data_IF_338677520888
#
_entry.id   IF_338677520888
#
_cell.length_a   1.000
_cell.length_b   1.000
_cell.length_c   1.000
_cell.angle_alpha   90.00
_cell.angle_beta   90.00
_cell.angle_gamma   90.00
#
_symmetry.space_group_name_H-M   'P 1'
#
loop_
_entity.id
_entity.type
_entity.pdbx_description
1 polymer ?
#
# COMPACT_ATOMS: atom_id res chain seq x y z
N UNK A 1 -7.50 7.10 13.20
CA UNK A 1 -7.44 7.11 11.87
C UNK A 1 -7.54 8.39 11.46
N UNK A 2 -6.59 8.76 10.53
CA UNK A 2 -6.04 10.11 9.81
C UNK A 2 -6.71 10.17 8.62
N UNK A 3 -7.21 11.41 8.04
CA UNK A 3 -7.62 11.17 6.76
C UNK A 3 -9.41 10.29 6.46
N UNK A 4 -9.46 10.64 7.45
CA UNK A 4 -11.14 9.82 7.48
C UNK A 4 -11.83 10.27 7.14
N UNK A 5 -12.36 11.67 6.76
CA UNK A 5 -13.20 12.14 5.68
C UNK A 5 -12.78 12.07 4.19
N UNK A 6 -11.59 11.22 3.78
CA UNK A 6 -11.73 10.82 2.22
C UNK A 6 -12.49 9.31 1.84
N UNK A 7 -12.12 9.23 0.83
CA UNK A 7 -12.78 8.04 0.50
C UNK A 7 -11.98 6.83 1.11
N UNK A 8 -11.18 6.16 1.03
CA UNK A 8 -10.40 5.19 2.03
C UNK A 8 -11.00 5.48 3.41
N UNK A 9 -10.46 6.95 3.61
CA UNK A 9 -10.34 6.63 5.24
C UNK A 9 -12.08 6.70 5.56
N UNK A 10 -13.43 6.82 5.03
CA UNK A 10 -14.58 6.95 5.13
C UNK A 10 -14.37 5.26 5.23
N UNK A 11 -14.01 4.56 4.02
CA UNK A 11 -14.64 2.83 4.02
C UNK A 11 -13.44 1.92 5.26
N UNK A 12 -11.76 3.03 5.72
CA UNK A 12 -11.72 2.05 6.92
C UNK A 12 -12.01 2.59 8.10
N UNK A 13 -12.85 3.75 8.42
CA UNK A 13 -13.48 4.55 9.75
C UNK A 13 -14.73 3.06 9.96
N UNK A 14 -15.52 3.07 8.74
CA UNK A 14 -16.29 2.39 8.79
C UNK A 14 -16.22 0.63 9.10
N UNK A 15 -15.04 -0.03 8.43
CA UNK A 15 -14.85 -1.19 8.63
C UNK A 15 -14.09 -1.43 10.71
N UNK A 16 -13.23 -0.77 10.77
CA UNK A 16 -13.06 -0.01 12.36
C UNK A 16 -13.83 -0.31 12.95
N UNK A 17 -14.95 0.97 13.37
CA UNK A 17 -16.21 0.76 13.74
C UNK A 17 -16.67 -0.66 13.89
N UNK A 18 -17.05 -1.30 12.86
CA UNK A 18 -17.97 -1.96 12.95
C UNK A 18 -16.98 -3.68 14.24
N UNK A 19 -15.94 -3.50 13.51
CA UNK A 19 -14.74 -4.39 14.31
C UNK A 19 -14.91 -4.05 15.88
N UNK A 20 -15.27 -3.13 16.23
CA UNK A 20 -15.42 -2.84 17.80
C UNK A 20 -14.29 -1.73 18.26
N UNK A 21 -12.89 -1.30 17.06
CA UNK A 21 -12.32 -0.39 17.67
C UNK A 21 -11.91 0.74 17.86
N UNK A 22 -13.22 1.59 17.86
CA UNK A 22 -13.36 2.51 18.77
C UNK A 22 -12.49 3.67 18.37
N UNK A 23 -12.43 3.91 16.64
CA UNK A 23 -11.02 5.17 16.10
C UNK A 23 -11.60 6.43 16.61
N UNK A 24 -10.22 6.99 16.86
CA UNK A 24 -10.25 8.96 16.90
C UNK A 24 -10.44 8.79 15.40
N UNK A 25 -11.61 9.56 14.64
CA UNK A 25 -11.46 9.57 13.51
C UNK A 25 -10.51 11.76 13.40
N UNK A 26 -9.80 11.40 12.49
CA UNK A 26 -8.98 13.05 12.02
C UNK A 26 -8.94 12.98 10.89
N UNK A 27 -8.98 14.60 11.04
CA UNK A 27 -8.98 15.27 9.84
C UNK A 27 -8.97 16.99 9.26
N UNK A 28 -9.30 17.30 8.27
CA UNK A 28 -9.48 19.07 8.82
C UNK A 28 -11.10 19.92 9.01
N UNK A 29 -11.54 18.95 8.49
CA UNK A 29 -12.80 19.87 8.84
C UNK A 29 -13.63 19.35 9.92
N UNK A 30 -14.00 20.08 10.93
CA UNK A 30 -14.49 19.47 12.02
C UNK A 30 -16.07 19.13 11.70
N UNK A 31 -16.82 19.69 10.80
CA UNK A 31 -18.59 19.23 10.82
C UNK A 31 -18.37 18.23 9.81
N UNK A 32 -17.63 17.80 9.06
CA UNK A 32 -17.26 16.83 7.91
C UNK A 32 -16.73 15.49 9.46
N UNK A 33 -16.20 15.75 10.26
CA UNK A 33 -16.07 14.79 11.06
C UNK A 33 -17.12 14.54 12.26
N UNK A 34 -17.67 15.39 12.46
CA UNK A 34 -19.34 15.09 13.07
C UNK A 34 -20.02 14.38 12.73
N UNK A 35 -20.07 15.10 11.40
CA UNK A 35 -21.31 14.13 10.44
C UNK A 35 -20.28 12.78 10.32
N UNK A 36 -19.48 12.32 9.85
CA UNK A 36 -19.22 10.94 10.05
C UNK A 36 -19.14 9.81 11.58
N UNK A 37 -19.06 10.81 12.51
CA UNK A 37 -18.99 10.34 13.44
C UNK A 37 -20.44 9.65 13.72
N UNK A 38 -21.96 10.29 13.52
CA UNK A 38 -23.05 10.55 13.16
C UNK A 38 -23.32 9.46 12.38
N UNK A 39 -23.09 9.38 11.04
CA UNK A 39 -23.03 8.14 10.23
C UNK A 39 -22.47 6.39 10.83
N UNK A 40 -21.54 6.98 11.74
CA UNK A 40 -20.93 5.45 12.46
C UNK A 40 -21.44 5.25 13.27
N UNK A 41 -21.67 5.72 14.15
CA UNK A 41 -22.35 5.65 15.49
C UNK A 41 -23.27 4.41 15.22
N UNK A 42 -24.47 4.60 14.32
CA UNK A 42 -25.00 3.26 14.54
C UNK A 42 -24.24 1.67 14.06
N UNK A 43 -23.34 1.83 13.83
CA UNK A 43 -22.45 0.50 13.34
C UNK A 43 -21.56 0.07 14.82
N UNK A 44 -21.74 1.31 15.60
CA UNK A 44 -20.38 0.63 16.52
C UNK A 44 -21.27 -0.27 17.91
N UNK A 45 -20.45 -1.18 18.24
CA UNK A 45 -20.80 -2.30 19.49
C UNK A 45 -20.79 -0.94 20.46
N UNK A 46 -21.88 -1.57 21.19
CA UNK A 46 -22.28 -0.61 22.84
C UNK A 46 -20.98 -0.71 23.34
N UNK A 47 -20.47 0.70 24.23
CA UNK A 47 -19.12 1.15 24.25
C UNK A 47 -17.82 1.21 23.65
N UNK A 48 -18.26 0.94 22.26
CA UNK A 48 -16.99 1.34 21.20
C UNK A 48 -17.37 2.49 20.00
N UNK A 49 -18.13 3.77 19.85
CA UNK A 49 -18.53 4.50 19.43
C UNK A 49 -16.87 5.32 18.93
N UNK A 50 -17.14 5.81 17.54
CA UNK A 50 -15.80 6.33 17.38
C UNK A 50 -16.29 7.58 17.71
N UNK A 51 -14.62 8.80 18.20
CA UNK A 51 -15.18 9.91 18.86
C UNK A 51 -13.78 10.45 17.48
N UNK A 52 -13.75 11.90 17.67
CA UNK A 52 -12.91 12.53 16.28
C UNK A 52 -12.08 13.73 17.27
N UNK A 53 -10.92 14.35 16.35
CA UNK A 53 -10.42 15.61 16.69
C UNK A 53 -10.13 16.38 15.51
N UNK A 54 -9.86 17.57 15.23
CA UNK A 54 -9.15 17.84 14.13
C UNK A 54 -7.78 17.98 14.37
N UNK A 55 -7.64 17.85 13.07
CA UNK A 55 -5.54 18.03 12.27
C UNK A 55 -5.54 18.03 10.89
N UNK A 56 -4.42 18.90 11.13
CA UNK A 56 -3.97 19.54 9.59
C UNK A 56 -2.60 19.09 8.90
N UNK A 57 -2.09 18.45 8.17
CA UNK A 57 -0.60 18.27 7.84
C UNK A 57 -0.03 19.59 7.97
N UNK A 58 -0.68 20.73 7.53
CA UNK A 58 -0.45 21.84 7.31
C UNK A 58 0.13 22.19 9.04
N UNK A 59 -0.42 21.62 10.20
CA UNK A 59 0.18 22.13 10.93
C UNK A 59 0.39 21.14 11.62
N UNK A 60 1.94 20.25 11.63
CA UNK A 60 2.20 19.72 12.42
C UNK A 60 2.09 19.20 13.88
N UNK A 61 1.79 20.25 14.68
CA UNK A 61 1.86 19.55 16.03
C UNK A 61 0.40 19.34 16.08
N UNK A 62 -0.70 19.82 15.45
CA UNK A 62 -1.53 19.05 15.72
C UNK A 62 -1.68 17.56 15.28
N UNK A 63 -0.96 17.22 14.22
CA UNK A 63 -0.62 15.62 13.77
C UNK A 63 -0.18 15.08 14.69
N UNK A 64 1.12 15.70 15.47
CA UNK A 64 1.86 14.91 16.62
C UNK A 64 0.61 14.52 17.39
N UNK A 65 -0.07 15.67 17.96
CA UNK A 65 -1.11 15.51 19.06
C UNK A 65 -2.23 14.01 19.16
N UNK A 66 -2.26 13.48 17.43
CA UNK A 66 -2.97 12.25 17.52
C UNK A 66 -2.63 11.23 18.17
N UNK A 67 -1.33 11.50 18.96
CA UNK A 67 -0.94 9.91 18.91
C UNK A 67 -0.11 10.12 20.68
N UNK A 68 -0.45 9.89 21.37
CA UNK A 68 0.61 10.32 22.73
C UNK A 68 1.34 9.40 23.53
N UNK A 69 0.71 7.76 23.56
CA UNK A 69 1.43 6.47 23.92
C UNK A 69 1.91 5.68 22.94
N UNK A 70 2.92 5.40 23.35
CA UNK A 70 3.71 3.94 22.53
C UNK A 70 2.49 3.15 22.05
N UNK A 71 1.63 2.65 22.96
CA UNK A 71 0.72 1.85 22.22
C UNK A 71 -0.48 2.32 21.18
N UNK A 72 -0.13 3.20 20.55
CA UNK A 72 -1.30 3.88 19.79
C UNK A 72 -0.95 3.53 19.05
N UNK A 73 -2.03 3.23 17.90
CA UNK A 73 -1.85 3.06 16.38
C UNK A 73 -2.62 4.33 14.99
N UNK A 74 -1.57 4.80 14.62
CA UNK A 74 -1.50 5.73 13.88
C UNK A 74 -2.20 5.46 12.09
N UNK A 75 -3.40 5.37 11.81
CA UNK A 75 -3.51 4.67 10.44
C UNK A 75 -3.65 6.05 9.46
N UNK A 76 -3.00 6.05 8.64
CA UNK A 76 -2.86 7.47 7.66
C UNK A 76 -3.61 6.96 6.27
N UNK A 77 -4.51 7.76 5.53
CA UNK A 77 -4.94 8.10 4.12
C UNK A 77 -5.12 9.29 3.71
N UNK A 78 -4.28 10.06 4.29
CA UNK A 78 -4.02 11.67 3.77
C UNK A 78 -3.09 11.33 2.68
N UNK A 79 -3.37 11.42 1.15
CA UNK A 79 -2.48 11.50 0.24
C UNK A 79 -2.80 12.64 -0.70
N UNK A 80 -1.46 12.81 -1.21
CA UNK A 80 -0.14 12.49 -1.96
C UNK A 80 0.37 12.36 -1.11
N UNK A 81 1.15 11.16 -0.62
CA UNK A 81 1.96 10.41 0.57
C UNK A 81 2.95 11.39 0.55
N UNK A 82 3.96 11.23 -0.65
CA UNK A 82 5.04 11.99 -0.96
C UNK A 82 4.96 13.84 -0.43
N UNK A 83 3.70 14.34 -0.72
CA UNK A 83 3.78 15.21 -0.21
C UNK A 83 3.19 16.09 1.06
N UNK A 84 2.24 14.92 1.55
CA UNK A 84 1.35 15.41 2.86
C UNK A 84 1.64 14.15 3.82
N UNK A 85 2.02 13.01 3.63
CA UNK A 85 2.38 11.61 4.69
C UNK A 85 3.49 11.74 5.84
N UNK A 86 4.34 13.02 4.97
CA UNK A 86 5.18 13.44 6.43
C UNK A 86 4.73 13.29 8.00
N UNK A 87 4.44 14.11 8.26
CA UNK A 87 3.63 14.39 9.50
C UNK A 87 3.35 13.69 10.19
N UNK A 88 2.61 12.51 9.66
CA UNK A 88 2.25 11.28 10.46
C UNK A 88 3.01 10.50 10.71
N UNK A 89 3.85 10.29 10.01
CA UNK A 89 4.96 9.32 10.04
C UNK A 89 6.07 9.65 11.08
N UNK A 90 6.27 11.40 10.68
CA UNK A 90 7.27 11.89 12.22
C UNK A 90 6.73 11.58 13.36
N UNK A 91 5.13 11.80 13.41
CA UNK A 91 4.39 11.46 14.84
C UNK A 91 4.58 10.47 15.51
N UNK A 92 4.31 9.36 14.43
CA UNK A 92 4.55 7.99 14.97
C UNK A 92 5.71 7.42 15.38
N UNK A 93 7.21 8.08 14.37
CA UNK A 93 8.33 7.64 14.94
C UNK A 93 9.36 8.42 16.17
N UNK A 94 8.45 9.64 16.70
CA UNK A 94 8.45 10.55 17.38
C UNK A 94 8.15 10.28 18.93
N UNK A 95 6.68 9.30 18.65
CA UNK A 95 5.73 8.97 19.81
C UNK A 95 6.41 6.73 19.79
N UNK A 96 7.20 6.68 19.13
CA UNK A 96 7.81 5.18 19.22
C UNK A 96 6.19 4.75 19.17
N UNK A 97 5.44 4.66 18.26
CA UNK A 97 4.07 4.17 17.94
C UNK A 97 4.08 3.08 16.56
N UNK A 98 2.93 2.50 16.26
CA UNK A 98 2.17 1.84 15.29
C UNK A 98 1.78 2.63 14.47
N UNK A 99 2.15 2.88 12.98
CA UNK A 99 1.99 3.54 11.98
C UNK A 99 1.57 2.53 10.63
N UNK A 100 0.51 2.38 10.18
CA UNK A 100 -0.04 2.36 9.06
C UNK A 100 -0.37 3.33 7.81
N UNK A 101 -0.30 3.10 6.73
CA UNK A 101 -1.07 3.69 5.19
C UNK A 101 -1.36 3.21 4.05
N UNK A 102 -1.95 3.87 3.52
CA UNK A 102 -2.44 3.58 2.03
C UNK A 102 -1.87 3.31 0.74
N UNK A 103 -0.67 4.11 1.03
CA UNK A 103 0.28 4.85 -0.26
C UNK A 103 0.34 3.88 -1.12
N UNK A 104 0.34 3.80 -2.51
CA UNK A 104 0.98 3.35 -3.58
C UNK A 104 2.06 3.90 -4.09
N UNK A 105 2.45 4.89 -3.34
CA UNK A 105 3.74 6.34 -4.36
C UNK A 105 5.21 5.48 -3.67
N UNK A 106 6.06 5.42 -5.02
CA UNK A 106 6.60 4.73 -4.79
C UNK A 106 7.82 5.33 -4.33
N UNK A 107 7.92 6.69 -4.24
CA UNK A 107 9.13 7.53 -3.34
C UNK A 107 8.78 7.50 -1.84
N UNK A 108 7.34 7.76 -1.36
CA UNK A 108 7.40 7.57 -0.17
C UNK A 108 7.66 6.53 0.60
N UNK A 109 7.48 5.13 0.07
CA UNK A 109 7.43 3.87 0.30
C UNK A 109 9.22 3.68 0.76
N UNK A 110 10.17 4.17 -0.58
CA UNK A 110 11.55 3.99 -0.39
C UNK A 110 12.13 4.42 0.78
N UNK A 111 11.39 5.87 0.73
CA UNK A 111 11.54 6.99 1.82
C UNK A 111 11.56 6.83 3.48
N UNK A 112 10.41 5.92 3.32
CA UNK A 112 10.17 5.17 4.84
C UNK A 112 11.05 4.24 5.08
N UNK A 113 11.30 3.40 4.12
CA UNK A 113 12.27 1.97 4.16
C UNK A 113 13.95 2.82 4.78
N UNK A 114 14.22 3.55 3.81
CA UNK A 114 15.61 3.93 4.06
C UNK A 114 16.04 5.13 4.97
N UNK A 115 15.05 5.91 5.22
CA UNK A 115 15.45 6.60 6.14
C UNK A 115 14.40 6.65 7.23
N UNK A 116 13.46 6.55 7.32
CA UNK A 116 12.32 6.64 8.51
C UNK A 116 12.66 5.17 9.31
N UNK A 117 12.65 3.89 8.61
CA UNK A 117 13.19 2.50 9.13
C UNK A 117 13.82 2.79 10.64
N UNK A 118 14.95 3.08 9.77
CA UNK A 118 16.32 3.63 11.32
C UNK A 118 16.06 4.57 12.22
N UNK A 119 15.42 5.24 12.11
CA UNK A 119 14.61 6.56 12.88
C UNK A 119 13.76 5.56 14.11
N UNK A 120 12.73 4.70 13.35
CA UNK A 120 11.89 4.11 14.46
C UNK A 120 12.42 2.94 15.01
N UNK A 121 13.66 2.03 14.33
CA UNK A 121 14.00 1.36 15.47
C UNK A 121 14.54 1.88 16.33
N UNK A 122 15.17 3.07 16.28
CA UNK A 122 15.82 4.10 17.88
C UNK A 122 14.83 3.95 18.67
N UNK A 123 13.51 4.23 18.44
CA UNK A 123 12.28 5.25 19.04
C UNK A 123 11.14 3.89 19.40
N UNK A 124 11.34 2.76 18.88
CA UNK A 124 10.44 1.55 19.00
C UNK A 124 9.06 1.33 18.79
N UNK A 125 8.91 2.25 17.39
CA UNK A 125 8.09 2.48 16.16
C UNK A 125 8.16 1.32 15.21
N UNK A 126 6.56 1.18 14.80
CA UNK A 126 6.67 0.03 13.66
C UNK A 126 5.83 0.66 12.57
N UNK A 127 6.45 0.85 11.70
CA UNK A 127 6.38 1.52 10.41
C UNK A 127 5.59 0.57 9.11
N UNK A 128 4.16 -0.05 8.80
CA UNK A 128 3.62 -0.30 7.80
C UNK A 128 3.13 0.25 7.00
N UNK A 129 3.93 0.86 6.06
CA UNK A 129 3.37 1.40 5.24
C UNK A 129 2.98 0.91 3.94
N UNK A 130 2.11 0.98 2.95
CA UNK A 130 1.39 0.73 1.34
C UNK A 130 0.54 -0.49 2.51
N UNK A 131 0.07 -0.78 3.27
CA UNK A 131 -0.52 -1.69 4.02
C UNK A 131 -1.96 -2.22 3.52
N UNK A 132 -2.43 -1.96 2.05
CA UNK A 132 -3.39 -1.85 1.38
C UNK A 132 -3.30 -3.04 0.62
N UNK A 133 -4.37 -3.13 -0.40
CA UNK A 133 -4.13 -3.36 -2.26
C UNK A 133 -2.82 -3.34 -2.56
N UNK A 134 -2.45 -1.95 -2.62
CA UNK A 134 -1.07 -2.01 -2.38
C UNK A 134 -0.08 -1.55 -1.38
N UNK A 135 0.89 -2.98 -1.11
CA UNK A 135 1.30 -3.53 -1.67
C UNK A 135 0.94 -5.31 -0.68
N UNK A 136 0.32 -5.10 0.25
CA UNK A 136 0.05 -6.57 0.83
C UNK A 136 -0.09 -7.77 0.27
N UNK A 137 -1.00 -7.73 -1.04
CA UNK A 137 -1.14 -9.17 -1.61
C UNK A 137 -0.23 -9.78 -2.31
N UNK A 138 0.66 -8.68 -3.17
CA UNK A 138 1.76 -9.17 -3.06
C UNK A 138 3.28 -9.31 -2.44
N UNK A 139 3.52 -9.24 -1.52
CA UNK A 139 4.02 -9.87 -0.05
C UNK A 139 3.13 -10.97 0.07
N UNK A 140 2.31 -11.34 0.39
CA UNK A 140 1.43 -12.53 0.52
C UNK A 140 1.91 -13.08 -0.62
N UNK A 141 1.76 -13.00 -1.95
CA UNK A 141 2.38 -13.66 -2.78
C UNK A 141 3.46 -14.19 -3.40
N UNK A 142 3.81 -13.27 -3.01
CA UNK A 142 5.79 -13.49 -3.43
C UNK A 142 5.96 -14.30 -2.52
N UNK A 143 5.89 -14.38 -0.89
CA UNK A 143 6.21 -15.05 0.41
C UNK A 143 5.99 -16.47 -0.23
N UNK A 144 4.50 -16.66 -0.23
CA UNK A 144 4.43 -17.55 -0.68
C UNK A 144 5.10 -18.83 -1.77
N UNK A 145 5.18 -18.39 -2.67
CA UNK A 145 5.99 -18.76 -4.06
C UNK A 145 7.44 -18.85 -3.76
N UNK A 146 8.12 -18.37 -2.93
CA UNK A 146 9.14 -18.62 -2.20
C UNK A 146 9.11 -19.48 -1.40
N UNK A 147 7.69 -19.54 -0.08
CA UNK A 147 8.02 -20.99 0.65
C UNK A 147 7.65 -22.19 -0.34
N UNK A 148 7.11 -22.37 -1.02
CA UNK A 148 6.86 -22.99 -2.18
C UNK A 148 7.78 -23.81 -2.70
N UNK A 149 9.24 -22.72 -3.67
CA UNK A 149 10.13 -22.68 -4.34
C UNK A 149 10.99 -23.87 -3.02
N UNK A 150 11.23 -23.50 -1.85
CA UNK A 150 11.73 -23.84 -0.79
C UNK A 150 11.60 -25.18 -0.42
N UNK A 151 9.90 -25.85 -0.59
CA UNK A 151 9.34 -26.84 0.02
C UNK A 151 9.60 -28.00 -1.48
N UNK A 152 9.97 -27.48 -2.49
CA UNK A 152 10.10 -28.34 -3.97
C UNK A 152 11.33 -28.44 -4.00
N UNK A 153 12.43 -27.95 -3.37
CA UNK A 153 13.91 -28.06 -3.10
C UNK A 153 14.58 -27.05 -4.29
N UNK A 154 13.79 -26.27 -4.51
CA UNK A 154 14.18 -24.80 -5.32
C UNK A 154 14.83 -24.06 -4.73
N UNK A 155 15.71 -23.05 -5.17
CA UNK A 155 16.77 -22.47 -4.94
C UNK A 155 16.67 -20.91 -5.35
N UNK A 156 15.31 -19.91 -5.12
CA UNK A 156 14.65 -18.97 -5.82
C UNK A 156 16.18 -18.17 -5.57
N UNK A 157 16.26 -17.32 -6.85
CA UNK A 157 17.40 -16.28 -6.64
C UNK A 157 16.06 -14.89 -7.38
N UNK A 158 15.21 -14.97 -7.53
CA UNK A 158 14.28 -13.87 -8.14
C UNK A 158 12.93 -13.80 -8.21
N UNK A 159 12.19 -12.91 -7.38
CA UNK A 159 10.92 -12.99 -7.26
C UNK A 159 10.24 -11.75 -8.10
N UNK A 160 9.68 -12.41 -8.91
CA UNK A 160 8.83 -10.72 -9.66
C UNK A 160 7.29 -11.17 -9.04
N UNK A 161 6.66 -10.00 -8.69
CA UNK A 161 5.04 -9.72 -8.23
C UNK A 161 4.31 -8.89 -9.37
N UNK A 162 2.95 -9.12 -9.56
CA UNK A 162 2.12 -8.57 -10.83
C UNK A 162 0.76 -8.37 -9.60
N UNK A 163 0.68 -7.37 -10.02
CA UNK A 163 -0.93 -6.93 -9.40
C UNK A 163 -1.89 -6.44 -10.88
N UNK A 164 -3.22 -7.14 -10.84
CA UNK A 164 -3.97 -6.89 -11.77
C UNK A 164 -5.84 -6.51 -11.20
N UNK A 165 -6.21 -6.27 -11.62
CA UNK A 165 -7.77 -5.63 -11.62
C UNK A 165 -8.93 -6.40 -12.41
N UNK A 166 -9.53 -7.31 -11.84
CA UNK A 166 -10.57 -7.85 -12.85
C UNK A 166 -11.80 -7.15 -12.54
N UNK A 167 -12.62 -6.73 -13.37
CA UNK A 167 -14.10 -5.85 -13.59
C UNK A 167 -13.64 -4.26 -13.98
N UNK A 168 -15.05 -3.60 -13.10
CA UNK A 168 -14.34 -2.15 -13.31
C UNK A 168 -13.42 -1.41 -12.02
N UNK A 169 -12.71 -0.72 -12.74
CA UNK A 169 -11.44 -0.13 -11.45
C UNK A 169 -12.54 1.43 -11.84
N UNK A 170 -13.03 1.79 -10.80
CA UNK A 170 -13.21 2.97 -10.81
C UNK A 170 -12.01 4.22 -9.86
N UNK A 171 -11.50 5.12 -10.44
CA UNK A 171 -10.57 6.11 -9.60
C UNK A 171 -11.11 6.75 -8.40
N UNK A 172 -10.47 6.37 -7.19
CA UNK A 172 -10.99 7.71 -6.51
C UNK A 172 -9.71 8.84 -6.72
N UNK A 173 -10.58 10.16 -6.33
CA UNK A 173 -9.82 11.00 -6.22
C UNK A 173 -7.90 11.57 -6.02
N UNK A 174 -8.42 10.52 -4.86
CA UNK A 174 -7.15 10.06 -4.05
C UNK A 174 -6.37 9.91 -5.19
N UNK A 175 -6.63 8.12 -5.71
CA UNK A 175 -5.67 7.43 -6.48
C UNK A 175 -5.20 7.83 -7.59
N UNK A 176 -6.37 9.17 -8.26
CA UNK A 176 -5.69 9.53 -9.60
C UNK A 176 -4.62 10.46 -8.99
N UNK A 177 -4.76 11.31 -7.78
CA UNK A 177 -3.62 12.09 -7.66
C UNK A 177 -2.23 11.42 -7.62
N UNK A 178 -2.28 10.46 -6.80
CA UNK A 178 -0.88 9.70 -6.92
C UNK A 178 -0.69 8.93 -7.93
N UNK A 179 -1.45 8.08 -8.60
CA UNK A 179 -1.56 7.85 -9.88
C UNK A 179 -0.42 8.88 -11.10
N UNK A 180 -1.07 9.83 -10.93
CA UNK A 180 -0.37 11.17 -11.53
C UNK A 180 1.19 11.65 -11.27
N UNK A 181 1.28 11.53 -9.65
CA UNK A 181 2.44 11.62 -9.49
C UNK A 181 3.49 10.36 -9.78
N UNK A 182 2.99 9.18 -9.64
CA UNK A 182 3.81 7.33 -9.90
C UNK A 182 4.21 7.95 -11.28
N UNK A 183 3.40 8.48 -12.08
CA UNK A 183 4.03 8.77 -13.78
C UNK A 183 5.50 9.42 -13.85
N UNK A 184 5.54 10.71 -13.25
CA UNK A 184 6.59 11.41 -12.82
C UNK A 184 7.60 10.97 -12.15
N UNK A 185 7.63 10.06 -11.44
CA UNK A 185 8.43 9.11 -10.96
C UNK A 185 9.13 8.07 -11.34
N UNK A 186 10.18 7.89 -10.97
CA UNK A 186 11.23 6.90 -11.59
C UNK A 186 11.24 5.71 -10.83
N UNK A 187 10.92 4.48 -11.78
CA UNK A 187 10.74 3.21 -10.39
C UNK A 187 11.61 2.65 -10.02
N UNK A 188 11.88 2.03 -9.18
CA UNK A 188 13.32 1.10 -8.70
C UNK A 188 12.93 -0.42 -8.32
N UNK A 189 13.87 -1.05 -8.72
CA UNK A 189 13.88 -2.91 -8.58
C UNK A 189 15.06 -2.76 -7.42
N UNK A 190 15.22 -4.21 -7.04
CA UNK A 190 16.07 -5.12 -6.11
C UNK A 190 16.56 -5.37 -7.20
N UNK A 191 18.10 -5.38 -7.74
CA UNK A 191 18.81 -6.03 -8.26
C UNK A 191 20.28 -5.97 -7.43
N UNK A 192 20.41 -7.48 -8.16
CA UNK A 192 21.88 -7.67 -7.67
C UNK A 192 21.81 -7.43 -5.84
N UNK A 193 20.76 -7.79 -5.21
CA UNK A 193 21.42 -7.69 -3.68
C UNK A 193 21.27 -6.02 -3.60
N UNK A 194 20.58 -5.17 -4.20
CA UNK A 194 20.64 -3.55 -3.48
C UNK A 194 19.37 -3.00 -4.73
N UNK A 195 18.89 -2.04 -3.81
CA UNK A 195 17.96 -1.19 -4.68
C UNK A 195 18.85 0.04 -5.45
N UNK A 196 17.93 -0.35 -7.04
CA UNK A 196 18.43 0.36 -7.77
C UNK A 196 17.43 1.27 -8.59
N UNK A 197 17.81 2.46 -9.39
CA UNK A 197 16.27 3.24 -9.93
C UNK A 197 16.58 2.66 -10.98
N UNK A 198 15.73 2.49 -12.08
CA UNK A 198 15.40 1.84 -13.45
C UNK A 198 13.84 1.83 -13.92
N UNK A 199 14.43 2.02 -15.18
CA UNK A 199 13.46 1.80 -15.98
C UNK A 199 12.25 0.80 -16.38
N UNK A 200 12.98 -0.52 -15.83
CA UNK A 200 12.36 -1.68 -15.81
C UNK A 200 12.37 -2.39 -17.39
N UNK A 201 11.54 -3.15 -17.19
CA UNK A 201 10.77 -3.92 -18.80
C UNK A 201 9.45 -3.90 -17.92
N UNK A 202 8.36 -3.94 -19.30
CA UNK A 202 7.20 -4.67 -19.23
C UNK A 202 7.31 -6.02 -19.00
N UNK A 203 6.90 -7.06 -18.13
CA UNK A 203 6.22 -8.33 -17.57
C UNK A 203 5.04 -8.32 -18.26
N UNK A 204 5.40 -10.01 -18.47
CA UNK A 204 4.00 -10.76 -18.67
C UNK A 204 3.86 -11.97 -17.84
N UNK A 205 2.45 -11.41 -17.18
CA UNK A 205 1.93 -12.81 -16.13
C UNK A 205 0.68 -14.04 -16.37
N UNK A 206 0.95 -14.97 -16.17
CA UNK A 206 -0.41 -15.46 -16.93
C UNK A 206 -1.50 -15.39 -15.73
N UNK A 207 -2.32 -14.95 -15.63
CA UNK A 207 -3.87 -14.64 -14.88
C UNK A 207 -4.99 -15.40 -15.03
N UNK A 208 -4.85 -16.29 -14.57
CA UNK A 208 -6.00 -17.54 -15.06
C UNK A 208 -5.98 -18.13 -16.45
N UNK A 209 -6.82 -18.36 -17.03
CA UNK A 209 -6.46 -18.34 -18.61
C UNK A 209 -6.29 -17.32 -19.45
N UNK A 210 -5.84 -16.14 -19.28
CA UNK A 210 -5.14 -14.81 -19.73
C UNK A 210 -3.59 -14.65 -19.29
N UNK A 211 -3.04 -14.16 -19.96
CA UNK A 211 -1.64 -13.81 -19.89
C UNK A 211 -1.69 -11.96 -20.61
N UNK A 212 -1.07 -11.15 -19.17
CA UNK A 212 -1.47 -9.55 -18.99
C UNK A 212 -0.21 -9.42 -18.67
N UNK A 213 0.13 -8.06 -19.32
CA UNK A 213 1.47 -7.12 -19.45
C UNK A 213 1.27 -6.43 -18.26
N UNK A 214 2.62 -6.26 -17.77
CA UNK A 214 2.31 -5.48 -16.30
C UNK A 214 3.61 -4.38 -16.39
N UNK A 215 3.58 -3.20 -16.40
CA UNK A 215 4.45 -2.16 -15.93
C UNK A 215 5.28 -2.11 -14.85
N UNK A 216 6.59 -2.12 -14.72
CA UNK A 216 7.45 -2.20 -13.54
C UNK A 216 7.25 -0.84 -12.79
N UNK A 217 7.10 -1.45 -11.22
CA UNK A 217 7.02 0.05 -10.49
C UNK A 217 7.65 -0.14 -9.03
N UNK A 218 7.70 0.65 -8.06
CA UNK A 218 8.39 0.35 -7.08
C UNK A 218 7.70 0.31 -5.64
N UNK A 219 8.07 -0.90 -4.78
CA UNK A 219 6.77 -1.45 -4.29
C UNK A 219 7.21 -1.97 -3.23
N UNK A 220 6.67 -2.34 -1.61
CA UNK A 220 7.57 -2.83 -0.54
C UNK A 220 8.28 -3.70 -0.80
N UNK A 221 7.50 -4.86 -1.26
CA UNK A 221 8.21 -5.95 -2.01
C UNK A 221 9.51 -5.96 -2.13
N UNK A 222 10.18 -4.87 -2.57
CA UNK A 222 11.81 -5.37 -3.01
C UNK A 222 12.72 -5.07 -1.61
N UNK A 223 12.20 -4.20 -0.59
CA UNK A 223 12.84 -4.19 0.68
C UNK A 223 12.61 -5.57 1.70
N UNK A 224 11.09 -6.21 1.53
CA UNK A 224 10.52 -7.24 2.65
C UNK A 224 10.83 -8.64 1.89
N UNK A 225 10.91 -9.28 0.50
CA UNK A 225 10.73 -10.58 0.21
C UNK A 225 12.51 -10.59 0.30
N UNK A 226 13.56 -10.17 -0.22
CA UNK A 226 14.84 -10.49 0.21
C UNK A 226 15.19 -10.66 1.81
N UNK A 227 14.43 -10.27 2.71
CA UNK A 227 14.35 -10.58 3.75
C UNK A 227 13.97 -12.27 4.36
N UNK A 228 13.20 -12.50 3.78
CA UNK A 228 12.60 -13.78 3.70
C UNK A 228 13.25 -15.09 3.09
N UNK A 229 14.19 -14.41 2.46
CA UNK A 229 14.91 -15.84 1.61
C UNK A 229 16.34 -15.00 1.02
N UNK A 230 17.50 -14.96 1.81
CA UNK A 230 19.08 -14.38 1.20
C UNK A 230 19.35 -14.54 0.36
N UNK A 231 18.94 -15.82 -0.83
CA UNK A 231 19.69 -15.88 -2.28
C UNK A 231 18.89 -15.62 -3.07
N UNK A 232 17.50 -14.52 -2.76
CA UNK A 232 16.27 -13.85 -3.47
C UNK A 232 17.74 -12.26 -3.71
N UNK A 233 18.11 -12.16 -4.90
CA UNK A 233 19.05 -11.32 -5.30
C UNK A 233 18.66 -10.23 -6.16
N UNK A 234 17.44 -10.72 -6.86
CA UNK A 234 16.09 -10.12 -7.76
C UNK A 234 14.49 -9.69 -7.10
N UNK A 235 14.16 -8.61 -7.24
CA UNK A 235 13.08 -8.40 -7.17
C UNK A 235 12.32 -7.53 -7.83
N UNK A 236 11.13 -7.66 -9.03
CA UNK A 236 10.42 -6.57 -9.25
C UNK A 236 9.18 -7.13 -9.35
N UNK A 237 8.34 -5.47 -9.06
CA UNK A 237 6.89 -5.28 -8.97
C UNK A 237 6.46 -4.54 -10.03
N UNK A 238 5.47 -5.24 -10.12
CA UNK A 238 4.67 -4.92 -11.96
C UNK A 238 2.99 -4.21 -11.61
N UNK A 239 2.47 -3.37 -12.20
CA UNK A 239 1.32 -3.36 -12.18
C UNK A 239 0.89 -3.24 -13.47
N UNK A 240 -0.21 -3.95 -13.56
CA UNK A 240 -1.06 -4.49 -15.11
C UNK A 240 -2.55 -3.75 -14.97
N UNK A 241 -2.82 -2.36 -14.49
CA UNK A 241 -4.22 -1.80 -14.84
C UNK A 241 -4.11 -1.01 -16.05
N UNK A 242 -3.58 -0.93 -16.41
CA UNK A 242 -3.80 -0.40 -18.06
C UNK A 242 -4.35 -1.32 -19.15
N UNK A 243 -4.20 -2.74 -19.39
CA UNK A 243 -4.44 -3.50 -19.48
C UNK A 243 -3.96 -3.69 -20.49
N UNK A 244 -4.67 -3.71 -21.96
CA UNK A 244 -3.90 -3.47 -23.74
C UNK A 244 -3.35 -2.51 -23.68
N UNK A 245 -3.06 -1.21 -23.17
CA UNK A 245 -2.41 0.02 -23.10
C UNK A 245 -1.05 -0.19 -22.14
N UNK A 246 -0.56 -0.85 -21.81
CA UNK A 246 0.60 -1.11 -20.89
C UNK A 246 1.68 -1.01 -21.09
N UNK A 247 2.06 -0.88 -22.42
CA UNK A 247 3.27 -1.03 -23.06
C UNK A 247 3.15 0.45 -23.77
N UNK A 248 2.05 0.88 -23.90
CA UNK A 248 2.09 2.43 -24.33
C UNK A 248 2.37 3.57 -22.92
N UNK A 249 1.51 3.33 -21.95
CA UNK A 249 1.73 3.46 -21.08
C UNK A 249 2.85 3.51 -20.35
N UNK A 250 3.48 2.76 -20.55
CA UNK A 250 5.38 2.43 -19.86
C UNK A 250 6.11 3.10 -20.90
N UNK A 251 5.42 3.13 -22.40
CA UNK A 251 6.82 3.92 -23.03
C UNK A 251 6.32 5.75 -22.81
N UNK A 252 5.16 5.80 -22.53
CA UNK A 252 5.26 7.25 -22.24
C UNK A 252 5.49 7.77 -20.96
N UNK A 253 5.73 7.11 -19.78
CA UNK A 253 5.67 7.16 -18.91
C UNK A 253 7.68 7.24 -18.94
N UNK A 254 8.09 6.57 -19.48
CA UNK A 254 9.58 6.68 -20.21
C UNK A 254 9.91 8.14 -20.89
N UNK A 255 9.33 8.34 -21.92
CA UNK A 255 9.38 9.50 -22.62
C UNK A 255 9.40 10.53 -21.58
N UNK A 256 8.38 10.90 -20.49
CA UNK A 256 8.03 12.06 -19.79
C UNK A 256 9.34 12.13 -18.71
N UNK A 257 9.80 10.65 -18.19
CA UNK A 257 10.91 10.77 -17.36
C UNK A 257 12.20 11.46 -17.81
N UNK A 258 11.75 10.87 -18.90
CA UNK A 258 13.21 11.43 -19.79
C UNK A 258 13.18 13.13 -20.16
N UNK A 259 12.01 13.79 -20.30
CA UNK A 259 11.24 15.10 -20.93
C UNK A 259 12.06 15.93 -19.04
N UNK A 260 11.70 15.36 -17.89
CA UNK A 260 11.18 15.95 -16.67
C UNK A 260 13.49 16.18 -16.30
N UNK A 261 14.50 15.71 -17.15
CA UNK A 261 15.40 16.12 -16.78
C UNK A 261 16.19 17.30 -17.51
N UNK A 262 15.00 18.23 -18.56
CA UNK A 262 15.48 19.23 -18.66
C UNK A 262 14.30 20.41 -17.68
N UNK A 263 15.08 21.45 -17.20
CA UNK A 263 15.12 22.34 -16.21
C UNK A 263 13.98 22.71 -16.50
N UNK A 264 12.49 23.02 -15.41
CA UNK A 264 11.72 23.59 -16.06
C UNK A 264 10.35 22.63 -16.76
N UNK A 265 10.81 21.66 -17.14
CA UNK A 265 9.96 20.56 -17.67
C UNK A 265 9.03 20.11 -16.47
N UNK A 266 9.93 19.71 -15.66
CA UNK A 266 9.29 18.97 -14.55
C UNK A 266 8.04 19.55 -13.69
N UNK A 267 8.27 20.78 -13.16
CA UNK A 267 6.81 21.82 -13.26
C UNK A 267 5.85 22.19 -14.10
N UNK A 268 5.94 22.13 -15.49
CA UNK A 268 4.67 22.02 -16.60
C UNK A 268 3.89 20.98 -16.33
N UNK A 269 4.93 19.80 -16.23
CA UNK A 269 4.35 18.06 -16.59
C UNK A 269 3.75 17.98 -15.29
N UNK A 270 3.71 18.63 -13.90
CA UNK A 270 3.33 18.02 -12.76
C UNK A 270 2.05 19.05 -12.50
N UNK A 271 2.16 20.78 -13.33
CA UNK A 271 0.99 21.19 -13.58
C UNK A 271 0.19 20.92 -14.09
N UNK A 272 0.27 20.29 -15.34
CA UNK A 272 -0.86 20.05 -16.24
C UNK A 272 -1.46 17.74 -15.85
N UNK A 273 -0.57 17.35 -15.24
CA UNK A 273 -1.40 16.83 -14.91
C UNK A 273 -2.31 16.98 -13.58
N UNK A 274 -1.50 17.61 -12.68
CA UNK A 274 -2.58 18.33 -11.48
C UNK A 274 -4.01 18.82 -12.16
N UNK A 275 -3.75 19.61 -13.34
CA UNK A 275 -5.43 19.63 -13.91
C UNK A 275 -6.18 18.59 -14.23
N UNK A 276 -5.63 17.61 -14.86
CA UNK A 276 -6.73 16.63 -14.98
C UNK A 276 -7.05 15.54 -13.73
N UNK A 277 -6.44 15.86 -12.54
CA UNK A 277 -6.80 15.13 -11.51
C UNK A 277 -8.49 15.77 -10.89
N UNK A 278 -8.33 17.01 -11.45
CA UNK A 278 -9.99 17.65 -10.84
C UNK A 278 -9.72 18.06 -8.57
N UNK A 279 -10.12 18.62 -8.55
CA UNK A 279 -10.84 19.30 -7.63
C UNK A 279 -11.40 18.24 -6.23
N UNK A 280 -12.18 17.38 -7.10
CA UNK A 280 -13.19 16.92 -5.98
C UNK A 280 -12.93 16.03 -4.94
N UNK A 281 -12.53 16.46 -3.76
CA UNK A 281 -12.06 15.69 -2.59
C UNK A 281 -13.42 14.71 -2.59
N UNK A 282 -12.90 12.99 -1.79
CA UNK A 282 -14.12 12.29 -1.39
C UNK A 282 -14.76 11.27 -2.24
N UNK A 283 -14.83 11.34 -3.37
CA UNK A 283 -15.22 11.04 -4.41
C UNK A 283 -14.48 9.82 -5.46
N UNK A 284 -15.15 8.67 -5.27
CA UNK A 284 -14.18 7.75 -4.95
C UNK A 284 -15.49 6.37 -6.22
N UNK A 285 -15.36 5.15 -6.81
CA UNK A 285 -16.75 4.14 -7.29
C UNK A 285 -17.70 3.83 -6.21
N UNK A 286 -18.37 3.62 -6.14
CA UNK A 286 -19.62 3.41 -5.64
C UNK A 286 -19.33 1.84 -5.17
N UNK A 287 -20.45 1.27 -4.06
CA UNK A 287 -20.66 0.34 -3.08
C UNK A 287 -20.75 -1.11 -4.50
N UNK A 288 -21.88 -0.49 -5.30
CA UNK A 288 -22.15 -1.77 -6.80
C UNK A 288 -21.00 -1.78 -7.79
N UNK A 289 -20.21 -0.45 -7.93
CA UNK A 289 -18.94 -0.71 -8.74
C UNK A 289 -17.67 -1.48 -8.40
N UNK A 290 -17.63 -1.31 -6.80
CA UNK A 290 -16.83 -1.96 -5.82
C UNK A 290 -17.02 -3.46 -6.01
N UNK A 291 -18.25 -3.77 -5.97
CA UNK A 291 -18.73 -5.21 -5.42
C UNK A 291 -18.29 -5.99 -7.18
N UNK A 292 -18.32 -5.48 -8.13
CA UNK A 292 -17.96 -5.77 -9.41
C UNK A 292 -16.96 -6.18 -9.53
N UNK A 293 -15.60 -5.34 -8.87
CA UNK A 293 -14.37 -5.91 -8.61
C UNK A 293 -13.45 -6.51 -8.18
N UNK A 294 -11.96 -7.63 -8.60
CA UNK A 294 -11.75 -8.61 -7.68
C UNK A 294 -10.31 -8.18 -7.84
N UNK A 295 -9.46 -8.10 -6.93
CA UNK A 295 -8.11 -7.72 -6.58
C UNK A 295 -7.14 -8.65 -7.15
N UNK A 296 -6.28 -8.94 -7.66
CA UNK A 296 -5.89 -10.18 -7.84
C UNK A 296 -4.06 -9.69 -7.92
N UNK A 297 -3.29 -10.44 -7.22
CA UNK A 297 -1.69 -10.70 -6.82
C UNK A 297 -1.25 -12.29 -7.63
N UNK A 298 -0.31 -11.70 -8.32
CA UNK A 298 0.80 -13.19 -8.88
C UNK A 298 2.12 -12.94 -8.79
N UNK A 299 2.51 -14.10 -7.44
CA UNK A 299 3.65 -13.54 -7.30
C UNK A 299 4.62 -15.05 -7.92
N UNK A 300 5.65 -15.22 -8.72
CA UNK A 300 6.53 -16.20 -9.30
C UNK A 300 8.11 -15.99 -9.02
N UNK A 301 8.54 -17.23 -8.22
CA UNK A 301 9.82 -17.30 -8.20
C UNK A 301 10.75 -17.84 -9.26
N UNK A 302 12.12 -17.33 -9.81
CA UNK A 302 13.03 -17.81 -10.41
C UNK A 302 14.10 -18.05 -10.22
N UNK A 303 14.84 -19.26 -10.73
CA UNK A 303 16.49 -19.29 -10.45
C UNK A 303 17.50 -18.83 -11.12
N UNK A 304 18.82 -19.15 -10.51
CA UNK A 304 19.97 -18.01 -11.41
C UNK A 304 19.81 -17.85 -13.09
N UNK A 305 18.90 -19.08 -13.76
CA UNK A 305 18.73 -18.85 -15.33
C UNK A 305 17.81 -18.75 -15.81
N UNK A 306 16.83 -17.54 -15.28
CA UNK A 306 15.22 -17.52 -15.41
C UNK A 306 14.23 -18.16 -15.25
N UNK A 307 14.74 -19.56 -15.05
CA UNK A 307 13.43 -20.87 -14.88
C UNK A 307 12.60 -20.52 -14.00
N UNK A 308 11.21 -20.87 -13.80
CA UNK A 308 10.30 -20.13 -13.46
C UNK A 308 10.13 -21.78 -12.29
N UNK A 309 10.50 -21.17 -10.46
CA UNK A 309 10.51 -22.48 -10.08
C UNK A 309 9.22 -22.89 -8.99
N UNK A 310 8.45 -21.62 -9.12
CA UNK A 310 7.01 -21.67 -7.98
C UNK A 310 5.70 -20.36 -8.63
N UNK A 311 4.71 -20.87 -8.58
CA UNK A 311 4.25 -19.59 -8.72
C UNK A 311 2.73 -19.51 -8.34
N UNK A 312 2.13 -18.54 -7.55
CA UNK A 312 1.20 -18.00 -6.56
C UNK A 312 0.43 -17.17 -6.59
N UNK A 313 -1.15 -17.45 -7.28
CA UNK A 313 -2.22 -16.67 -7.66
C UNK A 313 -2.84 -16.23 -5.86
N UNK A 314 -3.06 -14.66 -5.92
CA UNK A 314 -4.07 -14.65 -4.60
C UNK A 314 -5.02 -13.67 -5.44
N UNK A 315 -6.24 -14.12 -4.84
CA UNK A 315 -7.68 -13.30 -5.17
C UNK A 315 -8.27 -12.79 -4.06
N UNK A 316 -9.25 -11.80 -4.06
CA UNK A 316 -9.69 -10.91 -2.81
C UNK A 316 -10.64 -9.82 -3.71
N UNK A 317 -11.78 -9.70 -2.65
CA UNK A 317 -12.50 -7.98 -2.54
C UNK A 317 -12.26 -7.15 -3.54
N UNK A 318 -12.57 -5.97 -3.52
CA UNK A 318 -12.11 -4.65 -4.74
C UNK A 318 -10.93 -4.32 -3.61
N UNK A 319 -9.80 -3.31 -4.69
CA UNK A 319 -8.92 -3.02 -3.58
C UNK A 319 -9.12 -1.84 -2.81
N UNK A 320 -10.18 -1.22 -2.94
CA UNK A 320 -10.79 -0.21 -1.70
C UNK A 320 -11.52 -0.98 -0.88
N UNK A 321 -11.87 -1.81 -0.57
CA UNK A 321 -12.51 -2.73 0.19
C UNK A 321 -11.75 -3.64 1.10
N UNK A 322 -10.70 -4.32 0.19
CA UNK A 322 -9.42 -4.85 0.94
C UNK A 322 -8.37 -4.18 1.46
N UNK A 323 -8.14 -2.94 0.45
CA UNK A 323 -7.65 -1.60 1.68
C UNK A 323 -8.31 -1.39 3.00
N UNK A 324 -9.28 -1.53 2.95
CA UNK A 324 -10.11 -0.78 4.38
C UNK A 324 -9.84 -1.69 5.20
N UNK A 325 -10.02 -2.88 4.93
CA UNK A 325 -10.56 -4.37 5.70
C UNK A 325 -8.42 -4.51 5.98
N UNK A 326 -7.61 -4.31 5.50
CA UNK A 326 -6.02 -4.60 5.87
C UNK A 326 -5.59 -3.63 6.49
N UNK A 327 -6.07 -2.08 6.59
CA UNK A 327 -5.51 -0.94 7.47
C UNK A 327 -6.31 -1.74 8.83
N UNK A 328 -7.34 -1.77 8.57
CA UNK A 328 -8.44 -2.11 10.02
C UNK A 328 -7.93 -3.57 10.66
N UNK A 329 -7.74 -4.53 10.31
CA UNK A 329 -6.79 -5.97 10.41
C UNK A 329 -5.30 -5.62 11.14
N UNK A 330 -4.82 -4.71 10.23
CA UNK A 330 -2.94 -4.62 10.53
C UNK A 330 -2.99 -3.42 12.02
N UNK A 331 -3.68 -2.54 12.03
CA UNK A 331 -3.97 -2.29 13.27
C UNK A 331 -4.91 -2.79 14.67
N UNK A 332 -5.43 -3.74 14.78
CA UNK A 332 -6.04 -4.39 15.54
C UNK A 332 -4.93 -5.43 16.02
N UNK A 333 -4.04 -5.71 14.75
CA UNK A 333 -2.94 -6.67 15.27
C UNK A 333 -1.84 -5.97 16.27
N UNK A 334 -1.35 -4.66 15.82
CA UNK A 334 -0.39 -3.53 16.40
C UNK A 334 -1.14 -3.44 17.68
N UNK A 335 -2.15 -3.40 17.88
CA UNK A 335 -2.85 -2.89 19.14
C UNK A 335 -2.90 -3.64 20.21
N UNK A 336 -3.20 -4.91 19.41
CA UNK A 336 -2.97 -6.41 20.29
C UNK A 336 -1.53 -7.11 20.79
N UNK A 337 -0.83 -6.20 20.59
CA UNK A 337 0.54 -6.39 20.40
C UNK A 337 1.33 -7.69 19.38
N UNK A 338 0.42 -8.07 18.25
CA UNK A 338 0.69 -8.77 17.70
C UNK A 338 2.39 -9.35 16.76
N UNK A 339 2.49 -8.37 17.20
CA UNK A 339 3.81 -7.41 16.49
C UNK A 339 4.98 -6.93 17.16
N UNK A 340 6.03 -7.24 17.49
CA UNK A 340 7.22 -7.41 18.29
C UNK A 340 8.16 -6.98 17.48
N UNK A 341 8.74 -6.97 16.35
CA UNK A 341 9.70 -5.99 15.33
C UNK A 341 9.79 -4.96 15.15
N UNK A 342 10.17 -3.96 15.19
CA UNK A 342 10.68 -2.29 14.94
C UNK A 342 10.74 -2.04 13.74
N UNK A 343 11.02 -0.74 13.29
CA UNK A 343 10.85 -0.18 12.02
C UNK A 343 10.65 0.03 10.91
N UNK A 344 10.46 -0.23 9.65
CA UNK A 344 9.92 -0.06 8.43
C UNK A 344 9.97 -1.56 8.48
N UNK A 345 9.02 -2.22 8.12
CA UNK A 345 8.13 -3.11 8.18
C UNK A 345 7.32 -4.25 6.99
N UNK A 346 7.75 -5.06 6.41
CA UNK A 346 6.45 -5.33 5.62
C UNK A 346 5.60 -6.43 6.39
N UNK A 347 4.58 -6.78 5.68
CA UNK A 347 3.58 -7.57 6.77
C UNK A 347 3.56 -9.02 7.10
N UNK A 348 5.04 -9.56 6.28
CA UNK A 348 5.06 -10.82 6.71
C UNK A 348 6.40 -10.87 7.99
N UNK A 349 7.19 -9.37 7.87
CA UNK A 349 8.21 -8.92 8.95
C UNK A 349 7.19 -8.60 10.25
N UNK A 350 5.95 -8.09 9.79
CA UNK A 350 5.25 -7.43 10.98
C UNK A 350 4.66 -8.84 11.87
N UNK A 351 3.93 -9.32 11.08
CA UNK A 351 3.11 -10.44 11.71
C UNK A 351 3.17 -11.90 11.37
N UNK A 352 4.67 -12.82 10.95
CA UNK A 352 4.70 -13.90 10.12
C UNK A 352 3.86 -14.05 9.17
N UNK A 353 4.25 -15.07 8.10
CA UNK A 353 3.67 -15.60 7.20
C UNK A 353 2.37 -16.64 7.39
N UNK A 354 2.59 -17.19 8.31
CA UNK A 354 1.01 -17.88 8.59
C UNK A 354 0.04 -17.01 9.35
N UNK A 355 -0.01 -16.11 9.97
CA UNK A 355 -0.95 -15.52 10.65
C UNK A 355 -1.33 -14.33 9.60
N UNK A 356 -0.47 -13.73 8.44
CA UNK A 356 -0.68 -13.00 7.43
C UNK A 356 -1.82 -13.99 6.58
N UNK A 357 -1.56 -15.23 6.30
CA UNK A 357 -2.35 -15.90 5.33
C UNK A 357 -3.47 -16.64 6.08
N UNK A 358 -3.99 -16.20 7.43
CA UNK A 358 -5.16 -16.51 7.83
C UNK A 358 -5.62 -15.27 7.75
N UNK A 359 -4.90 -14.12 8.26
CA UNK A 359 -5.54 -12.81 8.27
C UNK A 359 -6.33 -12.68 6.98
N UNK A 360 -5.43 -12.56 5.94
CA UNK A 360 -5.98 -12.15 4.50
C UNK A 360 -7.37 -13.17 4.08
N UNK A 361 -7.00 -14.73 4.28
CA UNK A 361 -7.95 -15.27 3.87
C UNK A 361 -9.20 -15.07 4.85
N UNK A 362 -9.45 -14.55 6.19
CA UNK A 362 -10.66 -14.00 6.72
C UNK A 362 -11.37 -12.36 6.08
N UNK A 363 -10.30 -11.77 5.65
CA UNK A 363 -10.68 -10.65 5.07
C UNK A 363 -11.24 -10.98 3.36
N UNK A 364 -11.03 -12.41 2.68
CA UNK A 364 -11.75 -12.64 1.77
C UNK A 364 -10.51 -12.88 0.84
N UNK A 365 -9.39 -12.42 0.70
CA UNK A 365 -8.01 -12.67 0.13
C UNK A 365 -7.58 -14.02 0.30
N UNK A 366 -7.48 -15.08 -1.08
CA UNK A 366 -7.14 -16.19 -0.89
C UNK A 366 -5.93 -16.71 -1.81
N UNK A 367 -5.63 -17.50 -1.32
CA UNK A 367 -5.21 -17.90 -2.83
C UNK A 367 -6.07 -18.97 -4.02
N UNK A 368 -5.96 -18.72 -5.27
CA UNK A 368 -6.26 -19.49 -6.18
C UNK A 368 -5.39 -20.27 -7.20
N UNK A 369 -5.41 -21.34 -7.50
CA UNK A 369 -4.49 -22.03 -8.16
C UNK A 369 -4.94 -22.39 -9.30
#
# INVERSE_FOLDING_TARGET
MFGATGYTGRLTAEVMTRAGLAPVLAGRSESALVDLVGDLAPLAPIDAAPTWRVADVADPASVRALVTDPADVLVSTVGPFAALGRPAVDAAVEQGCGYLDSTGESSFIRRVFESDGPRAELTGARLLTAFGYDYVPGNLAGALAIRQAGAGGGSPSGVEVGYFVRGGMGLSSGTRASAAGMIAERPFAYRNGAIVETGGRVATFDVGDRRLDAMPVGGSEHFTLPRLEPRVRDVGVYLGWAGRLTRVAHAAGAATSLATRVPGAGSLITAGLGRLVGSATGVGPTAQERAGSVSIAVGRTVDGVGRELSRVRVEGPSPYDLTAELLAWGAAMLLTGRCSTVGALGPVDAFGLDALVAGCADLGLRRVD
#
